data_IF_888213706323
#
_entry.id   IF_888213706323
#
_cell.length_a   1.000
_cell.length_b   1.000
_cell.length_c   1.000
_cell.angle_alpha   90.00
_cell.angle_beta   90.00
_cell.angle_gamma   90.00
#
_symmetry.space_group_name_H-M   'P 1'
#
loop_
_entity.id
_entity.type
_entity.pdbx_description
1 polymer ?
#
# COMPACT_ATOMS: atom_id res chain seq x y z
N UNK A 1 -65.00 26.99 32.96
CA UNK A 1 -64.45 28.45 33.40
C UNK A 1 -63.19 28.77 32.42
N UNK A 2 -63.12 29.67 32.15
CA UNK A 2 -62.68 30.40 31.35
C UNK A 2 -61.41 30.49 31.09
N UNK A 3 -61.18 30.76 29.71
CA UNK A 3 -59.55 31.50 29.28
C UNK A 3 -59.60 32.46 29.65
N UNK A 4 -58.44 33.69 29.40
CA UNK A 4 -58.08 34.34 28.50
C UNK A 4 -56.32 34.13 27.99
N UNK A 5 -56.30 34.98 27.03
CA UNK A 5 -55.00 36.00 26.35
C UNK A 5 -53.78 35.24 25.51
N UNK A 6 -54.45 34.85 24.68
CA UNK A 6 -53.10 34.76 23.40
C UNK A 6 -53.13 36.12 22.58
N UNK A 7 -52.02 36.83 21.82
CA UNK A 7 -52.17 35.88 20.74
C UNK A 7 -50.36 36.19 19.72
N UNK A 8 -50.30 35.50 18.44
CA UNK A 8 -50.27 36.25 17.34
C UNK A 8 -49.00 36.31 16.73
N UNK A 9 -48.35 35.59 15.96
CA UNK A 9 -48.24 35.13 14.88
C UNK A 9 -47.35 35.23 13.91
N UNK A 10 -47.26 34.02 12.53
CA UNK A 10 -48.20 33.37 11.93
C UNK A 10 -47.54 32.72 10.85
N UNK A 11 -48.23 31.81 9.64
CA UNK A 11 -48.58 31.84 8.59
C UNK A 11 -47.48 31.12 7.67
N UNK A 12 -47.35 29.91 7.09
CA UNK A 12 -48.92 29.21 6.36
C UNK A 12 -48.19 27.99 5.42
N UNK A 13 -49.53 26.95 5.24
CA UNK A 13 -48.90 26.04 4.63
C UNK A 13 -49.44 26.10 3.00
N UNK A 14 -48.83 25.18 2.37
CA UNK A 14 -48.54 24.17 0.91
C UNK A 14 -50.26 24.39 0.22
N UNK A 15 -50.30 24.77 -0.96
CA UNK A 15 -51.29 23.87 -1.39
C UNK A 15 -51.47 25.08 -3.31
N UNK A 16 -51.66 24.59 -4.63
CA UNK A 16 -51.91 25.14 -5.85
C UNK A 16 -51.09 24.51 -7.14
N UNK A 17 -52.08 23.63 -7.89
CA UNK A 17 -51.66 23.01 -8.63
C UNK A 17 -51.49 24.42 -9.86
N UNK A 18 -50.82 24.26 -11.18
CA UNK A 18 -51.12 25.13 -12.77
C UNK A 18 -49.81 24.62 -13.77
N UNK A 19 -50.72 24.08 -14.79
CA UNK A 19 -49.74 24.05 -15.94
C UNK A 19 -48.95 24.72 -16.66
N UNK A 20 -47.51 24.35 -17.69
CA UNK A 20 -47.06 24.79 -18.66
C UNK A 20 -47.01 26.09 -19.16
N UNK A 21 -46.64 26.42 -20.57
CA UNK A 21 -44.96 26.31 -20.68
C UNK A 21 -44.25 27.62 -21.38
N UNK A 22 -43.22 27.37 -21.74
CA UNK A 22 -42.09 28.84 -22.21
C UNK A 22 -40.93 29.28 -21.87
N UNK A 23 -39.64 28.91 -22.32
CA UNK A 23 -38.92 30.17 -22.32
C UNK A 23 -37.61 28.98 -21.38
N UNK A 24 -36.44 28.86 -21.98
CA UNK A 24 -35.34 28.54 -22.62
C UNK A 24 -33.96 28.85 -22.19
N UNK A 25 -33.29 27.99 -22.63
CA UNK A 25 -31.71 27.61 -22.95
C UNK A 25 -30.77 28.55 -21.79
N UNK A 26 -29.45 28.18 -22.77
CA UNK A 26 -28.58 26.98 -23.23
C UNK A 26 -27.42 26.77 -22.40
N UNK A 27 -26.43 25.67 -22.22
CA UNK A 27 -26.08 25.09 -23.51
C UNK A 27 -25.39 23.60 -22.97
N UNK A 28 -24.80 22.72 -24.49
CA UNK A 28 -24.65 21.33 -24.02
C UNK A 28 -23.22 21.19 -24.85
N UNK A 29 -22.67 19.88 -24.57
CA UNK A 29 -21.38 19.45 -24.73
C UNK A 29 -21.07 19.46 -26.57
N UNK A 30 -20.32 19.51 -27.33
CA UNK A 30 -19.83 18.70 -28.09
C UNK A 30 -18.61 19.01 -28.91
N UNK A 31 -17.80 17.57 -29.51
CA UNK A 31 -16.62 18.14 -30.56
C UNK A 31 -16.42 18.58 -31.62
N UNK A 32 -15.39 18.73 -32.45
CA UNK A 32 -15.19 18.77 -33.26
C UNK A 32 -14.48 17.44 -33.94
N UNK A 33 -15.23 17.11 -35.51
CA UNK A 33 -14.62 16.08 -36.48
C UNK A 33 -14.92 16.62 -37.77
N UNK A 34 -14.00 16.12 -38.47
CA UNK A 34 -13.90 16.93 -39.89
C UNK A 34 -15.14 17.11 -40.83
N UNK A 35 -14.96 18.00 -41.70
CA UNK A 35 -15.82 18.34 -42.80
C UNK A 35 -15.04 18.64 -43.92
N UNK A 36 -14.65 18.69 -45.31
CA UNK A 36 -14.46 19.32 -46.21
C UNK A 36 -15.15 19.90 -47.44
N UNK A 37 -15.09 21.18 -48.10
CA UNK A 37 -15.59 21.86 -49.47
C UNK A 37 -14.53 23.04 -49.03
N UNK A 38 -14.04 23.57 -50.39
CA UNK A 38 -14.02 23.11 -51.23
C UNK A 38 -14.53 24.41 -52.44
N UNK A 39 -13.71 25.47 -53.05
CA UNK A 39 -14.09 26.29 -53.64
C UNK A 39 -12.78 27.06 -54.47
N UNK A 40 -12.43 27.28 -55.52
CA UNK A 40 -12.03 28.01 -56.46
C UNK A 40 -10.92 29.39 -56.31
N UNK A 41 -9.82 29.16 -57.58
CA UNK A 41 -9.24 30.23 -58.05
C UNK A 41 -7.59 30.43 -58.09
N UNK A 42 -7.17 29.44 -59.06
CA UNK A 42 -6.17 30.01 -60.55
C UNK A 42 -5.11 30.99 -60.42
N UNK A 43 -4.34 29.70 -60.34
CA UNK A 43 -2.86 30.12 -61.48
C UNK A 43 -1.59 30.86 -61.24
N UNK A 44 -0.29 30.76 -61.54
CA UNK A 44 0.75 31.38 -61.79
C UNK A 44 2.03 31.38 -61.23
N UNK A 45 2.52 30.74 -61.96
CA UNK A 45 3.97 30.50 -62.35
C UNK A 45 5.48 31.60 -62.20
N UNK A 46 6.40 31.76 -61.07
CA UNK A 46 7.19 32.23 -62.19
C UNK A 46 8.48 32.41 -60.98
N UNK A 47 9.92 31.09 -61.59
CA UNK A 47 11.08 31.28 -60.87
C UNK A 47 11.78 32.50 -60.50
N UNK A 48 12.75 32.66 -59.39
CA UNK A 48 13.93 33.11 -59.47
C UNK A 48 14.94 33.02 -58.54
N UNK A 49 16.33 32.61 -58.56
CA UNK A 49 16.70 32.66 -57.46
C UNK A 49 17.84 33.77 -57.32
N UNK A 50 18.68 33.80 -55.91
CA UNK A 50 19.44 34.95 -55.77
C UNK A 50 20.12 34.52 -54.90
N UNK A 51 21.72 35.20 -54.27
CA UNK A 51 22.86 34.90 -53.83
C UNK A 51 22.96 36.44 -52.44
N UNK A 52 23.93 35.78 -51.66
CA UNK A 52 24.41 37.32 -51.04
C UNK A 52 24.70 37.15 -49.25
N UNK A 53 25.09 36.93 -48.54
CA UNK A 53 26.61 37.63 -47.74
C UNK A 53 26.76 38.92 -47.28
N UNK A 54 26.66 38.74 -45.80
CA UNK A 54 27.01 39.72 -45.52
C UNK A 54 27.59 39.16 -44.06
N UNK A 55 29.10 39.75 -43.48
CA UNK A 55 29.65 39.34 -42.30
C UNK A 55 29.57 40.35 -41.04
N UNK A 56 29.67 39.78 -39.77
CA UNK A 56 30.50 40.78 -38.88
C UNK A 56 30.72 40.01 -37.45
N UNK A 57 32.88 40.16 -37.39
CA UNK A 57 32.96 39.61 -36.43
C UNK A 57 33.29 41.16 -35.43
N UNK A 58 33.08 40.28 -33.49
CA UNK A 58 33.78 40.77 -33.29
C UNK A 58 35.15 39.80 -32.40
N UNK A 59 36.33 39.97 -31.84
CA UNK A 59 36.87 39.21 -31.34
C UNK A 59 37.32 39.50 -29.91
N UNK A 60 37.93 38.31 -29.08
CA UNK A 60 38.81 38.19 -27.52
C UNK A 60 39.51 36.96 -27.80
N UNK A 61 40.43 36.79 -27.63
CA UNK A 61 41.56 35.74 -27.26
C UNK A 61 42.28 36.22 -26.16
N UNK A 62 42.40 35.62 -24.81
CA UNK A 62 43.68 35.10 -24.69
C UNK A 62 43.98 33.77 -23.86
N UNK A 63 44.75 32.57 -24.06
CA UNK A 63 45.33 31.88 -23.11
C UNK A 63 46.10 32.17 -21.80
N UNK A 64 46.26 31.21 -21.29
CA UNK A 64 47.41 30.61 -20.47
C UNK A 64 47.55 29.85 -19.27
N UNK A 65 47.60 28.81 -19.11
CA UNK A 65 48.42 27.76 -18.23
C UNK A 65 47.89 27.14 -17.30
N UNK A 66 47.75 25.78 -17.44
CA UNK A 66 48.25 24.40 -16.84
C UNK A 66 47.99 24.00 -15.07
N UNK A 67 47.72 23.14 -15.20
CA UNK A 67 47.58 21.99 -13.74
C UNK A 67 46.49 22.88 -12.47
N UNK A 68 45.50 22.21 -12.36
CA UNK A 68 45.63 20.39 -11.29
C UNK A 68 44.49 20.58 -10.83
N UNK A 69 43.73 18.59 -10.72
CA UNK A 69 42.71 17.76 -10.30
C UNK A 69 42.14 18.64 -9.38
N UNK A 70 40.88 18.06 -9.37
CA UNK A 70 40.04 17.94 -8.41
C UNK A 70 39.34 18.72 -7.57
N UNK A 71 37.83 19.17 -8.28
CA UNK A 71 36.98 19.35 -7.34
C UNK A 71 35.75 19.16 -7.82
N UNK A 72 34.41 18.02 -7.38
CA UNK A 72 33.20 17.56 -7.29
C UNK A 72 32.35 18.62 -7.20
N UNK A 73 32.04 19.67 -8.20
CA UNK A 73 30.57 20.21 -8.20
C UNK A 73 29.59 19.92 -8.29
N UNK A 74 28.90 20.29 -7.29
CA UNK A 74 27.18 20.07 -7.04
C UNK A 74 26.34 20.34 -8.19
N UNK A 75 25.69 19.64 -8.70
CA UNK A 75 24.49 20.24 -9.37
C UNK A 75 23.44 20.34 -9.22
N UNK A 76 22.86 21.24 -9.26
CA UNK A 76 21.81 21.45 -8.57
C UNK A 76 20.73 20.73 -9.18
N UNK A 77 19.52 19.49 -8.64
CA UNK A 77 18.61 19.37 -9.19
C UNK A 77 17.74 19.91 -8.59
N UNK A 78 17.20 21.09 -9.63
CA UNK A 78 15.41 21.72 -9.00
C UNK A 78 15.12 21.27 -10.84
N UNK A 79 14.05 20.49 -10.91
CA UNK A 79 13.77 19.78 -11.72
C UNK A 79 12.03 19.47 -11.31
N UNK A 80 10.81 20.18 -11.44
CA UNK A 80 9.46 19.75 -11.34
C UNK A 80 9.30 18.55 -11.69
N UNK A 81 9.08 16.52 -11.25
CA UNK A 81 8.41 15.94 -11.84
C UNK A 81 6.83 16.12 -11.98
N UNK A 82 6.61 16.81 -12.71
CA UNK A 82 5.26 16.51 -13.64
C UNK A 82 5.57 16.07 -14.93
N UNK A 83 5.41 14.86 -15.32
CA UNK A 83 5.55 14.12 -16.49
C UNK A 83 5.03 12.31 -16.38
N UNK A 84 4.00 12.54 -16.94
CA UNK A 84 3.58 11.31 -17.55
C UNK A 84 4.62 10.42 -17.86
N UNK A 85 5.39 9.10 -17.36
CA UNK A 85 5.90 8.49 -17.97
C UNK A 85 5.44 6.94 -18.47
N UNK A 86 4.23 7.00 -19.05
CA UNK A 86 4.80 5.80 -20.14
C UNK A 86 5.61 5.98 -21.08
N UNK A 87 6.23 5.11 -21.11
CA UNK A 87 7.39 5.38 -21.88
C UNK A 87 8.87 4.41 -21.33
N UNK A 88 8.96 3.44 -22.29
CA UNK A 88 10.24 2.02 -21.94
C UNK A 88 11.30 3.08 -21.74
N UNK A 89 11.51 3.40 -20.56
CA UNK A 89 12.91 3.93 -20.04
C UNK A 89 13.84 2.90 -19.29
N UNK A 90 14.85 2.50 -19.39
CA UNK A 90 15.63 1.65 -17.66
C UNK A 90 15.39 2.42 -16.75
N UNK A 91 14.64 2.87 -15.91
CA UNK A 91 14.53 3.48 -14.49
C UNK A 91 15.89 2.45 -13.49
N UNK A 92 16.72 3.30 -13.16
CA UNK A 92 17.34 2.41 -12.02
C UNK A 92 16.83 2.35 -11.14
N UNK A 93 16.69 0.53 -10.57
CA UNK A 93 15.70 0.32 -9.72
C UNK A 93 16.45 1.05 -8.29
N UNK A 94 17.66 0.95 -8.22
CA UNK A 94 18.43 2.25 -7.03
C UNK A 94 18.06 3.29 -6.72
N UNK A 95 17.47 4.03 -7.75
CA UNK A 95 16.69 5.22 -8.12
C UNK A 95 15.79 5.71 -7.11
N UNK A 96 14.99 4.42 -7.83
CA UNK A 96 13.27 4.12 -6.77
C UNK A 96 13.26 3.56 -5.39
N UNK A 97 14.62 2.97 -4.53
CA UNK A 97 14.76 2.49 -3.35
C UNK A 97 14.64 4.05 -2.46
N UNK A 98 15.12 4.96 -3.01
CA UNK A 98 15.40 6.07 -1.98
C UNK A 98 13.95 6.50 -1.52
N UNK A 99 13.72 6.33 -0.12
CA UNK A 99 12.77 7.27 0.59
C UNK A 99 12.27 8.16 0.03
N UNK A 100 10.62 8.65 -0.24
CA UNK A 100 10.12 9.44 -0.83
C UNK A 100 10.21 9.60 -2.13
N UNK A 101 10.88 8.62 -2.96
CA UNK A 101 10.44 8.26 -4.27
C UNK A 101 9.59 7.57 -4.45
N UNK A 102 8.76 7.98 -6.00
CA UNK A 102 7.62 7.07 -6.53
C UNK A 102 8.16 5.66 -6.96
N UNK A 103 7.46 4.34 -6.78
CA UNK A 103 7.95 3.08 -7.20
C UNK A 103 7.47 2.92 -8.85
N UNK A 104 8.53 2.98 -9.11
CA UNK A 104 8.20 2.13 -10.51
C UNK A 104 8.39 0.78 -10.86
N UNK A 105 7.50 0.46 -11.70
CA UNK A 105 7.27 -1.23 -11.55
C UNK A 105 7.08 -1.29 -12.93
N UNK A 106 8.27 -3.05 -13.47
CA UNK A 106 8.81 -3.07 -14.33
C UNK A 106 7.34 -3.93 -15.28
N UNK A 107 7.42 -3.79 -16.34
CA UNK A 107 6.30 -4.85 -17.23
C UNK A 107 6.68 -6.66 -17.27
N UNK A 108 8.09 -6.62 -16.93
CA UNK A 108 8.32 -8.16 -16.31
C UNK A 108 8.34 -8.72 -15.62
N UNK A 109 8.51 -10.21 -15.02
CA UNK A 109 7.99 -10.95 -13.91
C UNK A 109 8.39 -10.04 -12.69
N UNK A 110 7.93 -10.90 -11.87
CA UNK A 110 8.04 -10.63 -10.42
C UNK A 110 9.24 -10.71 -10.21
N UNK A 111 10.15 -9.17 -10.30
CA UNK A 111 11.81 -9.70 -9.29
C UNK A 111 11.66 -9.51 -7.82
N UNK A 112 11.52 -10.84 -7.45
CA UNK A 112 11.37 -11.29 -6.13
C UNK A 112 12.88 -10.58 -4.93
N UNK A 113 13.35 -10.97 -5.76
CA UNK A 113 14.86 -10.32 -4.63
C UNK A 113 15.06 -8.65 -4.91
N UNK A 114 14.62 -8.31 -5.82
CA UNK A 114 14.33 -6.67 -5.89
C UNK A 114 13.47 -6.22 -5.05
N UNK A 115 12.51 -6.87 -5.15
CA UNK A 115 11.17 -6.38 -3.49
C UNK A 115 11.69 -6.47 -2.62
N UNK A 116 12.72 -7.40 -1.98
CA UNK A 116 13.36 -7.90 -0.70
C UNK A 116 14.35 -6.84 -0.90
N UNK A 117 15.09 -6.40 -1.77
CA UNK A 117 16.67 -5.13 -1.48
C UNK A 117 15.96 -4.23 -1.83
N UNK A 118 14.69 -3.57 -2.59
CA UNK A 118 14.46 -2.45 -1.87
C UNK A 118 13.85 -2.19 -0.60
N UNK A 119 12.63 -3.25 -0.25
CA UNK A 119 11.92 -2.92 1.18
C UNK A 119 13.29 -2.72 1.97
N UNK A 120 14.65 -3.24 2.10
CA UNK A 120 15.72 -3.14 3.16
C UNK A 120 16.30 -1.69 2.64
N UNK A 121 16.87 -1.26 1.57
CA UNK A 121 17.63 -0.20 0.68
C UNK A 121 16.57 1.07 1.11
N UNK A 122 14.94 0.78 1.24
CA UNK A 122 13.98 1.70 0.86
C UNK A 122 13.75 2.03 2.92
N UNK A 123 13.87 1.22 4.03
CA UNK A 123 13.97 1.52 4.98
C UNK A 123 15.12 2.14 5.82
N UNK A 124 16.30 2.27 5.83
CA UNK A 124 17.32 2.58 5.66
C UNK A 124 18.37 3.51 4.81
N UNK A 125 16.95 4.43 3.93
CA UNK A 125 17.87 5.55 3.14
C UNK A 125 17.66 6.59 3.34
N UNK A 126 16.85 7.06 4.23
CA UNK A 126 16.49 8.67 4.64
C UNK A 126 16.09 8.62 6.11
N UNK A 127 14.77 7.76 6.03
CA UNK A 127 13.67 7.70 7.15
C UNK A 127 13.48 6.59 7.70
N UNK A 128 14.82 6.26 8.00
CA UNK A 128 14.44 4.63 9.25
C UNK A 128 13.83 5.09 10.67
N UNK A 129 14.27 6.31 10.64
CA UNK A 129 13.99 6.61 12.39
C UNK A 129 12.39 6.65 12.08
N UNK A 130 11.39 6.87 11.45
CA UNK A 130 9.64 6.68 11.28
C UNK A 130 9.91 5.37 11.34
N UNK A 131 10.46 4.65 10.16
CA UNK A 131 10.04 2.91 10.26
C UNK A 131 10.24 2.08 11.67
N UNK A 132 11.45 2.46 12.14
CA UNK A 132 11.71 1.67 13.15
C UNK A 132 11.35 2.47 14.71
N UNK A 133 11.00 3.70 14.56
CA UNK A 133 10.22 4.33 15.72
C UNK A 133 8.89 3.45 15.71
N UNK A 134 8.09 3.01 14.70
CA UNK A 134 6.58 2.93 14.58
C UNK A 134 6.79 2.06 15.10
N UNK A 135 7.60 1.01 14.37
CA UNK A 135 7.93 -0.33 14.65
C UNK A 135 8.24 -0.72 16.27
N UNK A 136 8.78 0.27 17.22
CA UNK A 136 9.14 0.13 18.47
C UNK A 136 8.07 0.30 19.32
N UNK A 137 6.99 1.33 19.38
CA UNK A 137 5.45 1.19 19.82
C UNK A 137 5.05 -0.23 19.91
N UNK A 138 4.57 -0.83 19.03
CA UNK A 138 3.48 -2.32 20.08
C UNK A 138 5.04 -2.60 20.44
N UNK A 139 6.23 -2.96 20.15
CA UNK A 139 7.04 -3.60 20.65
C UNK A 139 7.35 -3.13 22.56
N UNK A 140 7.16 -1.63 22.63
CA UNK A 140 6.97 -1.09 23.93
C UNK A 140 5.75 -1.30 24.56
N UNK A 141 4.41 -1.67 23.72
CA UNK A 141 3.00 -1.60 24.56
C UNK A 141 3.18 -3.03 24.76
N UNK A 142 3.42 -4.14 23.92
CA UNK A 142 3.82 -5.30 24.39
C UNK A 142 4.69 -5.92 25.44
N UNK A 143 6.28 -4.94 25.75
CA UNK A 143 6.77 -5.22 27.17
C UNK A 143 6.41 -4.96 28.01
N UNK A 144 5.77 -3.68 27.91
CA UNK A 144 4.98 -2.87 29.27
C UNK A 144 3.90 -3.73 29.81
N UNK A 145 3.31 -4.66 28.42
CA UNK A 145 1.67 -4.45 29.50
C UNK A 145 2.36 -6.15 29.94
N UNK A 146 3.03 -6.94 29.31
CA UNK A 146 3.47 -8.09 29.79
C UNK A 146 4.26 -8.00 31.00
N UNK A 147 5.05 -7.12 31.34
CA UNK A 147 5.54 -6.76 32.56
C UNK A 147 4.88 -6.68 33.63
N UNK A 148 3.46 -6.10 33.61
CA UNK A 148 2.14 -5.41 34.20
C UNK A 148 1.19 -6.67 34.80
N UNK A 149 1.40 -7.48 33.22
CA UNK A 149 0.46 -8.45 33.66
C UNK A 149 1.02 -9.99 34.13
N UNK A 150 2.26 -10.26 33.43
CA UNK A 150 3.22 -11.56 33.91
C UNK A 150 3.87 -10.86 35.07
N UNK A 151 4.52 -10.40 35.55
CA UNK A 151 5.51 -9.46 36.56
C UNK A 151 4.86 -9.90 37.60
N UNK A 152 3.61 -9.94 38.24
CA UNK A 152 2.90 -9.85 39.34
C UNK A 152 2.78 -11.90 39.20
N UNK A 153 2.33 -12.37 38.15
CA UNK A 153 1.90 -13.53 38.10
C UNK A 153 3.47 -14.28 38.56
N UNK A 154 4.25 -13.75 37.86
CA UNK A 154 5.86 -14.54 38.36
C UNK A 154 6.05 -14.30 39.57
N UNK A 155 5.66 -13.33 40.21
CA UNK A 155 6.30 -13.01 41.73
C UNK A 155 5.82 -14.04 42.26
N UNK A 156 4.29 -13.93 42.23
CA UNK A 156 3.66 -15.00 42.91
C UNK A 156 3.70 -16.37 42.66
N UNK A 157 4.04 -17.21 41.13
CA UNK A 157 4.50 -18.23 41.26
C UNK A 157 5.96 -18.49 42.20
N UNK A 158 6.88 -17.72 41.97
CA UNK A 158 8.18 -17.83 43.25
C UNK A 158 7.79 -17.73 44.73
N UNK A 159 6.99 -17.36 44.76
CA UNK A 159 6.74 -17.13 46.39
C UNK A 159 6.04 -18.28 46.28
N UNK A 160 5.15 -19.38 46.34
CA UNK A 160 4.76 -20.56 46.45
C UNK A 160 4.20 -21.37 45.17
N UNK A 161 5.39 -21.84 44.57
CA UNK A 161 5.10 -22.53 43.00
C UNK A 161 4.57 -24.00 43.30
N UNK A 162 4.21 -24.47 44.32
CA UNK A 162 3.75 -25.50 44.54
C UNK A 162 2.26 -25.51 44.65
N UNK A 163 1.26 -24.79 45.07
CA UNK A 163 -0.38 -24.03 44.91
C UNK A 163 -0.56 -22.82 44.53
N UNK A 164 0.69 -22.57 43.13
CA UNK A 164 -0.09 -21.40 42.58
C UNK A 164 -0.86 -21.67 41.60
N UNK A 165 -2.27 -21.35 41.76
CA UNK A 165 -3.35 -21.35 40.54
C UNK A 165 -3.64 -20.02 40.19
N UNK A 166 -3.81 -19.00 39.21
CA UNK A 166 -4.00 -18.29 39.27
C UNK A 166 -5.60 -18.16 39.21
N UNK A 167 -6.01 -17.04 39.81
CA UNK A 167 -7.33 -17.13 40.26
C UNK A 167 -8.16 -15.93 38.75
N UNK A 168 -9.46 -16.33 38.99
CA UNK A 168 -10.19 -15.78 37.31
C UNK A 168 -9.97 -14.13 37.11
N UNK A 169 -9.60 -13.15 37.72
CA UNK A 169 -9.17 -11.99 37.44
C UNK A 169 -7.82 -11.91 36.82
N UNK A 170 -6.80 -12.78 36.82
CA UNK A 170 -5.71 -12.96 36.10
C UNK A 170 -6.51 -13.46 34.65
N UNK A 171 -7.03 -14.61 34.43
CA UNK A 171 -7.77 -14.52 33.10
C UNK A 171 -8.24 -13.08 32.39
N UNK A 172 -9.24 -12.92 33.23
CA UNK A 172 -10.11 -11.38 32.94
C UNK A 172 -9.17 -10.37 32.41
N UNK A 173 -7.54 -10.27 33.16
CA UNK A 173 -6.45 -9.16 32.90
C UNK A 173 -5.59 -9.30 31.76
N UNK A 174 -5.53 -10.70 32.05
CA UNK A 174 -4.51 -11.30 29.80
C UNK A 174 -5.62 -11.37 29.39
N UNK A 175 -7.11 -11.43 29.26
CA UNK A 175 -7.85 -11.42 28.02
C UNK A 175 -8.13 -9.75 27.40
N UNK A 176 -8.07 -8.69 28.67
CA UNK A 176 -8.29 -7.84 28.29
C UNK A 176 -6.89 -6.79 27.40
N UNK A 177 -5.68 -7.45 27.90
CA UNK A 177 -4.60 -7.17 27.64
C UNK A 177 -4.84 -7.84 26.06
N UNK A 178 -4.92 -8.96 25.89
CA UNK A 178 -4.66 -9.92 24.44
C UNK A 178 -5.20 -8.48 23.48
N UNK A 179 -6.45 -8.35 23.60
CA UNK A 179 -7.69 -7.41 23.17
C UNK A 179 -7.00 -6.47 22.53
N UNK A 180 -6.43 -5.63 24.12
CA UNK A 180 -5.44 -4.08 23.74
C UNK A 180 -4.62 -4.13 22.59
N UNK A 181 -4.02 -5.15 22.92
CA UNK A 181 -2.60 -5.86 22.00
C UNK A 181 -2.95 -6.10 20.82
N UNK A 182 -4.28 -6.66 20.14
CA UNK A 182 -4.71 -7.30 18.91
C UNK A 182 -4.83 -5.84 18.25
N UNK A 183 -5.68 -4.80 19.16
CA UNK A 183 -6.13 -3.51 18.88
C UNK A 183 -5.06 -2.41 18.53
N UNK A 184 -3.66 -2.65 19.32
CA UNK A 184 -2.98 -1.91 18.94
C UNK A 184 -2.32 -2.31 18.09
N UNK A 185 -2.22 -3.80 17.55
CA UNK A 185 -1.30 -4.24 16.18
C UNK A 185 -2.20 -4.07 15.05
N UNK A 186 -3.10 -4.24 15.35
CA UNK A 186 -4.14 -3.72 14.02
C UNK A 186 -3.94 -2.40 13.37
N UNK A 187 -4.15 -1.18 14.51
CA UNK A 187 -3.46 0.18 14.48
C UNK A 187 -2.25 0.49 13.85
N UNK A 188 -1.44 -0.24 14.41
CA UNK A 188 -0.17 -0.14 13.95
C UNK A 188 0.33 -0.49 12.65
N UNK A 189 -0.79 -1.70 11.96
CA UNK A 189 0.02 -2.07 11.02
C UNK A 189 -0.91 -1.61 9.46
N UNK A 190 -2.05 -0.98 10.11
CA UNK A 190 -2.51 0.28 9.21
C UNK A 190 -1.62 1.67 9.01
N UNK A 191 -1.12 1.86 9.97
CA UNK A 191 -0.40 3.29 9.96
C UNK A 191 0.51 2.68 9.18
N UNK A 192 1.62 1.38 9.19
CA UNK A 192 2.56 1.32 8.61
C UNK A 192 2.73 0.65 7.33
N UNK A 193 1.37 0.18 7.13
CA UNK A 193 0.63 0.01 5.59
C UNK A 193 0.49 1.54 4.83
N UNK A 194 0.03 2.30 5.44
CA UNK A 194 -0.57 3.93 5.02
C UNK A 194 0.85 4.71 4.81
N UNK A 195 1.86 4.67 5.92
CA UNK A 195 3.16 5.15 5.71
C UNK A 195 4.14 4.71 4.46
N UNK A 196 3.50 3.41 4.03
CA UNK A 196 4.62 2.50 3.29
C UNK A 196 3.90 2.58 1.35
N UNK A 197 2.81 2.95 1.87
CA UNK A 197 1.77 3.29 0.46
C UNK A 197 2.20 4.76 0.05
N UNK A 198 2.02 6.03 0.94
CA UNK A 198 2.87 7.03 0.67
C UNK A 198 4.17 7.11 0.16
N UNK A 199 4.67 6.24 0.50
CA UNK A 199 6.36 6.24 0.55
C UNK A 199 6.75 5.88 -0.67
N UNK A 200 6.03 4.92 -1.06
CA UNK A 200 5.95 4.44 -2.55
C UNK A 200 5.12 5.03 -3.57
N UNK A 201 4.63 6.49 -3.09
CA UNK A 201 4.15 7.30 -4.12
C UNK A 201 4.79 8.47 -4.19
N UNK A 202 6.26 8.85 -3.36
CA UNK A 202 6.91 9.88 -3.39
C UNK A 202 6.49 10.43 -2.43
N UNK A 203 6.41 10.22 -1.30
CA UNK A 203 5.98 10.96 -0.28
C UNK A 203 6.60 10.44 0.94
N UNK A 204 7.88 11.52 1.43
CA UNK A 204 8.88 10.88 1.95
C UNK A 204 8.51 10.57 3.63
N UNK A 205 8.63 9.34 4.29
CA UNK A 205 7.95 9.20 5.76
C UNK A 205 8.64 10.01 6.63
N UNK A 206 7.37 10.65 7.25
CA UNK A 206 7.71 11.82 8.70
C UNK A 206 6.67 11.83 9.27
N UNK A 207 7.33 12.51 10.70
CA UNK A 207 6.40 11.86 12.18
C UNK A 207 5.41 13.23 12.49
N UNK A 208 4.93 13.61 11.34
CA UNK A 208 4.73 14.62 11.16
C UNK A 208 3.10 13.94 10.84
N UNK A 209 3.48 12.74 9.32
CA UNK A 209 2.33 12.57 8.58
C UNK A 209 1.93 10.86 9.05
N UNK A 210 3.47 10.76 9.66
CA UNK A 210 2.97 8.88 9.91
C UNK A 210 0.93 8.63 10.06
N UNK A 211 0.27 9.42 10.96
CA UNK A 211 -0.59 9.60 11.54
C UNK A 211 -1.74 10.05 10.67
N UNK A 212 -1.71 11.45 9.97
CA UNK A 212 -2.22 12.11 9.25
C UNK A 212 -3.10 11.11 7.40
N UNK A 213 -4.56 11.44 7.91
CA UNK A 213 -5.39 10.62 6.72
C UNK A 213 -5.41 9.31 6.80
N UNK A 214 -5.08 8.33 8.22
CA UNK A 214 -4.75 7.19 8.01
C UNK A 214 -6.60 6.58 7.89
N UNK A 215 -6.73 5.31 7.05
CA UNK A 215 -8.42 5.15 6.80
C UNK A 215 -8.64 4.37 8.43
N UNK A 216 -8.83 4.86 9.19
CA UNK A 216 -8.92 4.14 10.29
C UNK A 216 -10.50 2.98 10.51
N UNK A 217 -11.34 3.29 9.80
CA UNK A 217 -12.38 3.30 10.09
C UNK A 217 -12.14 1.65 8.62
N UNK A 218 -12.08 1.55 7.73
CA UNK A 218 -12.17 1.09 6.78
C UNK A 218 -11.06 -0.03 7.14
N UNK A 219 -9.74 0.04 7.47
CA UNK A 219 -8.90 -0.49 7.74
C UNK A 219 -9.05 -1.33 8.96
N UNK A 220 -9.67 -1.29 10.36
CA UNK A 220 -9.86 -1.95 11.28
C UNK A 220 -10.66 -2.87 10.85
N UNK A 221 -11.92 -2.08 10.06
CA UNK A 221 -12.99 -2.72 9.20
C UNK A 221 -12.52 -4.48 8.42
N UNK A 222 -11.40 -4.29 7.60
CA UNK A 222 -10.66 -4.67 6.11
C UNK A 222 -10.06 -5.93 7.19
N UNK A 223 -9.51 -5.59 8.42
CA UNK A 223 -8.43 -6.76 9.02
C UNK A 223 -9.30 -7.67 9.71
N UNK A 224 -10.63 -6.91 10.38
CA UNK A 224 -11.82 -7.41 11.02
C UNK A 224 -12.11 -8.88 10.26
N UNK A 225 -12.95 -8.29 8.70
CA UNK A 225 -12.86 -9.07 7.72
C UNK A 225 -12.09 -9.99 7.57
N UNK A 226 -10.99 -10.15 7.34
CA UNK A 226 -9.70 -10.77 7.01
C UNK A 226 -9.70 -11.95 7.94
N UNK A 227 -9.69 -11.49 8.58
CA UNK A 227 -9.52 -12.38 10.13
C UNK A 227 -10.79 -12.86 10.27
N UNK A 228 -11.86 -12.89 10.12
CA UNK A 228 -13.43 -13.59 10.51
C UNK A 228 -13.10 -14.67 9.16
N UNK A 229 -13.19 -13.92 7.81
CA UNK A 229 -13.14 -15.26 6.43
C UNK A 229 -12.04 -16.02 6.65
N UNK A 230 -10.62 -15.83 6.52
CA UNK A 230 -9.85 -16.56 7.18
C UNK A 230 -9.99 -17.69 8.33
N UNK A 231 -10.12 -16.72 9.59
CA UNK A 231 -10.14 -17.71 11.32
C UNK A 231 -11.74 -18.61 10.69
N UNK A 232 -12.77 -18.41 10.51
CA UNK A 232 -13.57 -19.35 9.84
C UNK A 232 -13.33 -20.66 9.13
N UNK A 233 -12.67 -20.42 8.38
CA UNK A 233 -11.54 -21.22 7.08
C UNK A 233 -10.43 -22.24 8.13
N UNK A 234 -9.99 -21.09 8.99
CA UNK A 234 -9.19 -22.23 9.37
C UNK A 234 -9.96 -23.25 10.72
N UNK A 235 -10.99 -22.69 11.26
CA UNK A 235 -11.66 -23.22 12.57
C UNK A 235 -12.09 -24.45 11.68
N UNK A 236 -13.30 -24.37 10.44
CA UNK A 236 -13.89 -25.56 9.86
C UNK A 236 -12.53 -26.62 9.49
N UNK A 237 -11.39 -25.81 8.82
CA UNK A 237 -10.27 -26.74 8.44
C UNK A 237 -9.54 -28.00 9.32
N UNK A 238 -9.84 -27.34 10.74
CA UNK A 238 -9.10 -28.18 11.89
C UNK A 238 -9.77 -28.64 12.50
N UNK A 239 -11.58 -28.83 12.22
CA UNK A 239 -12.50 -29.82 13.01
C UNK A 239 -12.13 -31.10 12.23
N UNK A 240 -11.95 -31.57 11.56
CA UNK A 240 -11.65 -33.02 10.79
C UNK A 240 -10.25 -33.83 11.44
N UNK A 241 -9.27 -32.95 11.60
CA UNK A 241 -8.15 -33.24 12.46
C UNK A 241 -8.34 -33.09 14.08
N UNK A 242 -8.81 -32.55 14.41
CA UNK A 242 -9.42 -32.58 15.83
C UNK A 242 -10.11 -33.96 16.09
N UNK A 243 -11.01 -33.97 15.51
CA UNK A 243 -12.29 -35.14 15.69
C UNK A 243 -11.56 -36.26 15.13
N UNK A 244 -10.61 -36.73 14.45
CA UNK A 244 -10.28 -37.45 14.12
C UNK A 244 -8.97 -37.94 15.31
N UNK A 245 -7.95 -36.97 15.78
CA UNK A 245 -7.07 -36.88 16.71
C UNK A 245 -7.74 -37.71 18.45
N UNK A 246 -9.59 -36.93 18.27
CA UNK A 246 -9.76 -37.37 19.52
C UNK A 246 -10.54 -38.74 19.26
N UNK A 247 -10.84 -39.49 18.40
CA UNK A 247 -12.19 -40.31 18.35
C UNK A 247 -11.39 -41.73 17.61
N UNK A 248 -10.39 -41.55 16.93
CA UNK A 248 -9.60 -42.45 16.24
C UNK A 248 -8.27 -43.13 16.40
N UNK A 249 -7.48 -41.80 16.20
CA UNK A 249 -6.18 -41.85 16.01
C UNK A 249 -5.29 -40.92 16.38
N UNK A 250 -4.54 -40.64 17.86
CA UNK A 250 -4.20 -39.40 17.77
C UNK A 250 -2.99 -38.46 16.93
N UNK A 251 -2.05 -40.18 16.94
CA UNK A 251 -0.94 -39.52 15.65
C UNK A 251 -1.55 -39.02 13.94
N UNK A 252 -2.75 -39.79 13.85
CA UNK A 252 -2.93 -39.07 12.33
C UNK A 252 -3.87 -37.65 12.79
N UNK A 253 -4.62 -37.72 13.74
CA UNK A 253 -4.92 -36.32 13.82
C UNK A 253 -4.15 -35.51 14.03
N UNK A 254 -3.12 -35.55 14.46
CA UNK A 254 -1.82 -34.59 15.02
C UNK A 254 -1.29 -34.48 13.47
N UNK A 255 -0.71 -35.68 13.30
CA UNK A 255 -0.27 -35.27 11.35
C UNK A 255 -1.37 -33.89 10.29
N UNK A 256 -2.54 -34.61 10.19
CA UNK A 256 -3.44 -33.68 10.01
C UNK A 256 -3.54 -32.63 10.20
N UNK A 257 -3.57 -32.26 11.26
CA UNK A 257 -3.53 -30.85 11.59
C UNK A 257 -2.15 -29.95 10.72
N UNK A 258 -0.80 -30.60 11.42
CA UNK A 258 -0.03 -30.12 10.71
C UNK A 258 0.02 -29.88 9.40
N UNK A 259 -0.13 -31.03 8.49
CA UNK A 259 -1.03 -31.14 6.97
C UNK A 259 -2.14 -29.89 6.93
N UNK A 260 -2.86 -29.40 7.08
CA UNK A 260 -3.45 -28.49 7.68
C UNK A 260 -3.12 -27.12 7.78
N UNK A 261 -2.01 -26.87 9.10
CA UNK A 261 -1.39 -25.80 9.15
C UNK A 261 -0.44 -25.34 7.42
N UNK A 262 0.13 -26.58 7.54
CA UNK A 262 0.80 -26.22 6.09
C UNK A 262 0.15 -25.26 4.77
N UNK A 263 -1.13 -26.73 4.62
CA UNK A 263 -2.66 -25.80 3.69
C UNK A 263 -2.97 -24.30 3.71
N UNK A 264 -2.81 -23.75 5.67
CA UNK A 264 -3.12 -22.43 5.50
C UNK A 264 -2.28 -21.55 5.20
N UNK A 265 -0.63 -21.67 5.08
CA UNK A 265 0.10 -20.89 4.65
C UNK A 265 -0.04 -20.28 3.19
N UNK A 266 -0.34 -21.02 2.01
CA UNK A 266 -0.96 -21.28 0.99
C UNK A 266 -2.29 -19.85 0.74
N UNK A 267 -2.90 -19.18 2.18
CA UNK A 267 -3.80 -18.42 1.77
C UNK A 267 -2.91 -16.98 2.48
N UNK A 268 -1.47 -17.18 2.52
CA UNK A 268 -0.90 -15.70 3.36
C UNK A 268 -0.91 -14.43 2.14
N UNK A 269 -1.31 -14.80 0.81
CA UNK A 269 -0.97 -13.61 -0.45
C UNK A 269 -2.43 -13.05 -0.06
N UNK A 270 -3.19 -13.30 0.17
CA UNK A 270 -4.75 -12.96 0.54
C UNK A 270 -4.32 -12.33 1.71
N UNK A 271 -4.37 -12.70 2.72
CA UNK A 271 -4.17 -12.24 4.25
C UNK A 271 -3.76 -10.97 4.16
N UNK A 272 -2.48 -10.99 3.55
CA UNK A 272 -1.37 -10.20 3.47
C UNK A 272 -1.71 -8.99 2.65
N UNK A 273 -2.11 -9.36 1.53
CA UNK A 273 -2.71 -7.63 0.59
C UNK A 273 -3.94 -7.30 0.47
N UNK A 274 -4.98 -8.03 0.91
CA UNK A 274 -6.55 -7.54 1.02
C UNK A 274 -6.01 -6.10 1.93
N UNK A 275 -5.43 -5.96 3.03
CA UNK A 275 -5.59 -5.14 3.30
C UNK A 275 -5.18 -3.78 3.02
N UNK A 276 -3.92 -4.25 2.06
CA UNK A 276 -3.62 -2.92 1.41
C UNK A 276 -4.31 -2.41 0.35
N UNK A 277 -5.53 -2.98 -0.11
CA UNK A 277 -6.48 -2.33 -1.83
C UNK A 277 -7.37 -1.61 -0.72
N UNK A 278 -7.63 -2.05 0.75
CA UNK A 278 -9.02 -1.31 1.17
C UNK A 278 -7.99 0.45 2.03
N UNK A 279 -6.76 -0.30 2.05
CA UNK A 279 -6.14 1.26 3.06
C UNK A 279 -5.50 1.95 1.69
N UNK A 280 -4.96 1.65 0.71
CA UNK A 280 -4.41 2.34 -0.11
C UNK A 280 -6.06 3.11 -0.81
N UNK A 281 -7.00 2.98 -0.68
CA UNK A 281 -8.55 3.51 -1.08
C UNK A 281 -8.98 3.58 -2.07
N UNK A 282 -8.42 3.04 -3.31
CA UNK A 282 -9.20 2.40 -4.44
C UNK A 282 -10.27 1.67 -4.74
N UNK A 283 -10.73 1.16 -3.52
CA UNK A 283 -11.80 0.59 -3.78
C UNK A 283 -12.46 0.15 -2.29
N UNK A 284 -13.38 -0.01 -1.98
CA UNK A 284 -14.40 -0.37 -0.56
C UNK A 284 -14.07 -1.87 -0.16
N UNK A 285 -13.90 -1.37 1.74
CA UNK A 285 -13.22 -3.17 2.13
C UNK A 285 -14.04 -3.66 1.82
N UNK A 286 -15.21 -4.31 1.24
CA UNK A 286 -15.46 -5.33 0.62
C UNK A 286 -15.31 -5.88 -0.91
N UNK A 287 -14.97 -4.70 -1.56
CA UNK A 287 -14.66 -4.32 -3.14
C UNK A 287 -13.02 -5.11 -3.21
N UNK A 288 -11.74 -4.86 -1.64
CA UNK A 288 -10.84 -5.63 -1.61
C UNK A 288 -10.56 -6.69 -1.45
N UNK A 289 -11.22 -7.27 -0.98
CA UNK A 289 -11.65 -9.06 -1.72
C UNK A 289 -11.64 -9.66 -2.69
N UNK A 290 -12.34 -8.65 -3.74
CA UNK A 290 -12.22 -9.28 -5.12
C UNK A 290 -11.14 -8.72 -5.68
N UNK A 291 -10.82 -6.90 -5.58
CA UNK A 291 -9.51 -6.78 -6.19
C UNK A 291 -8.57 -7.98 -6.09
N UNK A 292 -7.80 -8.18 -4.71
CA UNK A 292 -7.01 -8.64 -4.28
C UNK A 292 -7.14 -10.35 -4.94
N UNK A 293 -8.13 -10.87 -5.09
CA UNK A 293 -8.71 -12.20 -5.55
C UNK A 293 -7.77 -11.81 -7.31
N UNK A 294 -8.65 -10.96 -7.97
CA UNK A 294 -8.27 -10.87 -9.19
C UNK A 294 -6.89 -10.28 -9.47
N UNK A 295 -6.19 -9.82 -9.20
CA UNK A 295 -4.66 -9.03 -9.00
C UNK A 295 -4.06 -10.60 -8.68
N UNK A 296 -4.37 -11.55 -7.85
CA UNK A 296 -3.40 -12.18 -7.21
C UNK A 296 -3.18 -13.60 -7.84
N UNK A 297 -4.63 -13.60 -8.42
CA UNK A 297 -4.65 -15.39 -9.13
C UNK A 297 -3.78 -15.49 -10.33
N UNK A 298 -3.89 -14.58 -11.06
CA UNK A 298 -2.77 -14.65 -12.65
C UNK A 298 -1.30 -14.90 -12.17
N UNK A 299 -0.82 -14.06 -11.41
CA UNK A 299 0.21 -14.57 -10.54
C UNK A 299 0.90 -15.63 -9.38
N UNK A 300 -0.53 -16.12 -8.86
CA UNK A 300 -0.52 -16.66 -7.81
C UNK A 300 1.03 -17.00 -6.79
N UNK A 301 1.43 -17.17 -7.77
CA UNK A 301 3.05 -18.26 -7.40
C UNK A 301 3.97 -17.50 -6.86
N UNK A 302 3.94 -16.16 -8.16
CA UNK A 302 5.30 -15.24 -8.00
C UNK A 302 4.88 -14.76 -6.79
N UNK A 303 3.50 -14.21 -6.36
CA UNK A 303 3.42 -13.48 -5.19
C UNK A 303 3.38 -13.92 -3.81
N UNK A 304 3.06 -15.50 -4.08
CA UNK A 304 3.50 -16.28 -2.69
C UNK A 304 4.93 -16.73 -2.57
N UNK A 305 5.54 -16.90 -3.94
CA UNK A 305 6.88 -17.17 -3.52
C UNK A 305 7.63 -15.86 -2.74
N UNK A 306 7.06 -14.60 -3.24
CA UNK A 306 7.58 -13.31 -2.92
C UNK A 306 8.21 -13.00 -1.40
N UNK A 307 6.53 -13.28 -0.87
CA UNK A 307 5.57 -13.42 0.52
C UNK A 307 5.98 -14.25 1.45
N UNK A 308 5.97 -15.39 1.01
CA UNK A 308 6.88 -16.94 1.40
C UNK A 308 8.42 -16.31 1.64
N UNK A 309 9.31 -15.96 0.67
CA UNK A 309 10.74 -15.42 1.25
C UNK A 309 10.77 -14.06 2.09
N UNK A 310 10.00 -13.68 2.00
CA UNK A 310 10.35 -12.20 3.16
C UNK A 310 9.71 -12.60 4.72
N UNK A 311 9.01 -13.57 4.58
CA UNK A 311 8.13 -14.36 5.35
C UNK A 311 9.09 -15.38 6.36
N UNK A 312 10.29 -16.26 5.38
CA UNK A 312 10.85 -16.70 5.92
C UNK A 312 11.90 -16.28 6.34
N UNK A 313 12.39 -15.23 5.67
CA UNK A 313 13.84 -14.57 6.35
C UNK A 313 13.38 -14.19 7.28
N UNK A 314 12.08 -13.26 7.78
CA UNK A 314 11.47 -12.81 9.09
C UNK A 314 11.76 -13.72 10.11
N UNK A 315 11.00 -14.43 9.98
CA UNK A 315 10.91 -15.88 11.02
C UNK A 315 11.97 -16.30 11.19
N UNK A 316 12.87 -16.58 10.36
CA UNK A 316 14.63 -17.22 10.61
C UNK A 316 15.23 -15.94 11.22
N UNK A 317 15.16 -14.63 10.99
CA UNK A 317 15.93 -13.67 11.60
C UNK A 317 15.14 -13.41 12.77
N UNK A 318 14.14 -13.41 13.13
CA UNK A 318 13.32 -13.40 14.35
C UNK A 318 13.32 -14.26 15.68
N UNK A 319 13.54 -15.87 15.07
CA UNK A 319 13.86 -16.89 15.91
C UNK A 319 15.45 -16.62 16.26
N UNK A 320 16.35 -16.40 15.41
CA UNK A 320 17.49 -16.46 15.76
C UNK A 320 18.08 -14.78 16.98
N UNK A 321 17.59 -14.21 16.57
CA UNK A 321 17.22 -12.64 17.77
C UNK A 321 16.56 -12.46 18.90
N UNK A 322 15.43 -13.43 19.06
CA UNK A 322 14.64 -13.84 19.56
C UNK A 322 13.60 -12.92 19.88
N UNK A 323 13.20 -12.38 18.28
CA UNK A 323 12.20 -11.13 18.29
C UNK A 323 12.77 -9.89 17.83
N UNK A 324 14.31 -9.24 17.98
CA UNK A 324 14.52 -8.07 18.12
C UNK A 324 14.58 -7.72 16.51
N UNK A 325 15.22 -8.49 15.91
CA UNK A 325 14.97 -8.16 14.24
C UNK A 325 13.51 -7.79 13.73
N UNK A 326 13.14 -8.08 14.41
CA UNK A 326 11.15 -7.68 13.69
C UNK A 326 11.00 -5.94 13.66
N UNK A 327 12.27 -5.23 14.60
CA UNK A 327 11.63 -3.76 14.45
C UNK A 327 12.33 -3.58 13.08
N UNK A 328 13.33 -4.33 12.62
CA UNK A 328 13.72 -3.96 11.28
C UNK A 328 13.09 -5.25 10.42
N UNK A 329 12.43 -5.96 10.40
CA UNK A 329 11.94 -6.90 9.31
C UNK A 329 10.44 -6.70 9.32
N UNK A 330 9.60 -6.02 9.91
CA UNK A 330 8.30 -5.60 10.20
C UNK A 330 7.91 -4.71 8.88
N UNK A 331 8.71 -3.53 8.94
CA UNK A 331 8.67 -2.31 7.83
C UNK A 331 9.23 -2.76 6.73
N UNK A 332 10.13 -3.64 6.69
CA UNK A 332 10.69 -3.86 5.62
C UNK A 332 9.85 -4.75 4.90
N UNK A 333 9.05 -6.11 5.80
CA UNK A 333 8.01 -6.78 5.04
C UNK A 333 7.09 -6.12 4.64
N UNK A 334 6.34 -4.72 5.04
CA UNK A 334 5.47 -3.82 4.95
C UNK A 334 6.03 -3.46 3.24
N UNK A 335 6.95 -2.62 2.96
CA UNK A 335 7.08 -2.14 1.85
C UNK A 335 7.47 -3.57 0.95
N UNK A 336 7.58 -4.71 1.10
CA UNK A 336 7.81 -5.98 -0.08
C UNK A 336 6.13 -6.00 -0.02
N UNK A 337 5.33 -5.94 0.54
CA UNK A 337 4.10 -6.18 0.55
C UNK A 337 3.44 -5.04 -0.32
N UNK A 338 4.33 -3.66 -0.20
CA UNK A 338 3.80 -2.75 -1.13
C UNK A 338 3.97 -2.37 -2.54
N UNK A 339 5.29 -3.15 -2.71
CA UNK A 339 5.88 -3.15 -3.79
C UNK A 339 5.10 -4.18 -4.45
N UNK A 340 5.15 -5.43 -3.95
CA UNK A 340 4.03 -6.67 -4.57
C UNK A 340 2.75 -5.92 -5.13
N UNK A 341 2.08 -5.23 -3.89
CA UNK A 341 0.67 -5.14 -4.27
C UNK A 341 0.77 -3.79 -5.80
N UNK A 342 1.71 -3.29 -5.50
CA UNK A 342 1.90 -1.75 -7.12
C UNK A 342 2.36 -3.01 -8.21
N UNK A 343 2.39 -3.89 -7.76
CA UNK A 343 3.00 -4.36 -9.38
C UNK A 343 1.79 -5.29 -9.75
N UNK A 344 0.88 -5.82 -9.03
CA UNK A 344 0.04 -6.40 -9.39
C UNK A 344 -1.20 -5.66 -9.92
N UNK A 345 -1.70 -4.49 -8.88
CA UNK A 345 -2.39 -3.49 -9.03
C UNK A 345 -2.31 -2.37 -10.48
N UNK A 346 -0.70 -2.43 -10.68
CA UNK A 346 -0.53 -1.32 -11.99
C UNK A 346 -0.62 -2.38 -13.45
N UNK A 347 -0.68 -3.27 -13.35
CA UNK A 347 -0.97 -4.24 -14.23
C UNK A 347 -1.94 -3.98 -15.33
N UNK A 348 -2.97 -4.18 -14.26
CA UNK A 348 -4.81 -4.15 -14.90
C UNK A 348 -4.55 -2.88 -16.29
N UNK A 349 -3.32 -1.63 -15.40
CA UNK A 349 -3.88 -0.27 -16.05
C UNK A 349 -3.03 -0.31 -17.34
N UNK A 350 -2.00 -1.39 -17.48
CA UNK A 350 -1.35 -1.39 -18.90
C UNK A 350 -2.15 -1.20 -20.12
N UNK A 351 -2.64 -0.87 -21.29
CA UNK A 351 -3.06 -1.17 -22.50
C UNK A 351 -2.26 -2.24 -22.51
N UNK A 352 -2.82 -3.83 -22.94
CA UNK A 352 -2.46 -4.76 -23.87
C UNK A 352 -2.14 -4.16 -24.96
N UNK A 353 -0.65 -4.01 -25.15
CA UNK A 353 0.20 -3.62 -26.35
C UNK A 353 -0.14 -4.78 -27.38
N UNK A 354 -1.29 -4.27 -28.02
CA UNK A 354 -1.76 -4.95 -29.36
C UNK A 354 -0.46 -4.86 -29.93
N UNK A 355 -0.55 -6.40 -29.99
CA UNK A 355 0.75 -6.78 -30.99
C UNK A 355 0.61 -6.19 -32.75
N UNK A 356 0.76 -5.06 -32.73
CA UNK A 356 1.20 -4.37 -33.76
C UNK A 356 3.26 -4.69 -33.79
N UNK A 357 3.63 -4.87 -34.59
CA UNK A 357 3.49 -5.28 -36.03
C UNK A 357 4.38 -6.40 -36.68
N UNK A 358 3.35 -7.12 -37.55
CA UNK A 358 4.82 -7.83 -38.62
C UNK A 358 3.68 -6.63 -39.68
N UNK A 359 3.84 -5.59 -40.29
CA UNK A 359 4.77 -5.87 -41.32
C UNK A 359 4.50 -6.52 -43.06
N UNK A 360 3.11 -6.20 -43.63
CA UNK A 360 3.35 -5.53 -44.73
C UNK A 360 4.87 -7.00 -45.53
N UNK A 361 3.78 -7.65 -46.78
CA UNK A 361 3.99 -7.68 -48.03
C UNK A 361 2.90 -8.83 -48.69
#
# INVERSE_FOLDING_TARGET
MTNPNDPQNGYNSTGGAGDNPYGGNYGNQQFPQYGSEGESGQSGHADQSGYGQDQTQNYGQTQGYDQTQGYGTYESYNTYASQDAYGAGYVDPNASSQSGQPLVTNAGPLPVMDALAFGFKRVFTSQWHVYLGLALIPMLVALVGSILIAGPLVAAVMEDPENFVPGAGTFVSIALFVIIATLATMAFQIVLAKVALRDTAGEAPAWDKAFKDVPWGPGFLVYILVGLAFGVVAIVAMIIPILLAAFVSAPLGVFLVLLVGIGLIFLYPFTALIPLYAIDGRTSVTGAFSAAYNDIKPNYWRVFGALALVGLITGAASSITSGLSSLIMTPVSALVAVFVYRWISTRHEQPVQQDGYMSMY
#
